data_IF_811430827125
#
_entry.id   IF_811430827125
#
_cell.length_a   1.000
_cell.length_b   1.000
_cell.length_c   1.000
_cell.angle_alpha   90.00
_cell.angle_beta   90.00
_cell.angle_gamma   90.00
#
_symmetry.space_group_name_H-M   'P 1'
#
loop_
_entity.id
_entity.type
_entity.pdbx_description
1 polymer ?
#
# COMPACT_ATOMS: atom_id res chain seq x y z
N UNK A 1 32.47 -10.88 -3.01
CA UNK A 1 31.91 -11.79 -3.89
C UNK A 1 31.93 -13.09 -3.09
N UNK A 2 32.07 -13.33 -1.59
CA UNK A 2 31.92 -14.34 -0.77
C UNK A 2 30.26 -14.01 -0.97
N UNK A 3 29.34 -13.48 -0.26
CA UNK A 3 27.96 -13.35 0.14
C UNK A 3 27.60 -13.92 -1.78
N UNK A 4 27.80 -13.95 -2.56
CA UNK A 4 26.89 -14.57 -4.00
C UNK A 4 27.15 -15.57 -3.88
N UNK A 5 28.56 -16.06 -3.35
CA UNK A 5 28.44 -17.73 -3.75
C UNK A 5 27.57 -18.63 -2.73
N UNK A 6 27.25 -17.94 -2.04
CA UNK A 6 25.70 -18.94 -0.89
C UNK A 6 24.45 -18.97 -1.39
N UNK A 7 24.58 -17.50 -2.39
CA UNK A 7 22.45 -17.87 -3.22
C UNK A 7 22.94 -18.62 -4.40
N UNK A 8 24.14 -19.31 -4.79
CA UNK A 8 23.81 -20.47 -5.55
C UNK A 8 23.57 -21.87 -5.58
N UNK A 9 22.73 -22.16 -6.22
CA UNK A 9 22.45 -23.31 -6.00
C UNK A 9 23.08 -24.56 -7.12
N UNK A 10 23.74 -25.23 -6.46
CA UNK A 10 24.57 -26.53 -7.16
C UNK A 10 24.41 -28.16 -6.68
N UNK A 11 23.87 -29.02 -7.41
CA UNK A 11 23.64 -30.53 -7.21
C UNK A 11 24.44 -31.17 -8.54
N UNK A 12 24.96 -32.23 -8.25
CA UNK A 12 25.72 -33.18 -9.07
C UNK A 12 25.17 -34.58 -8.51
N UNK A 13 24.18 -34.84 -7.30
CA UNK A 13 23.71 -35.72 -6.65
C UNK A 13 22.28 -36.10 -7.53
N UNK A 14 22.12 -35.82 -8.48
CA UNK A 14 21.39 -36.32 -9.57
C UNK A 14 21.44 -37.10 -10.63
N UNK A 15 20.74 -37.99 -11.25
CA UNK A 15 20.73 -38.97 -12.02
C UNK A 15 20.90 -38.55 -13.92
N UNK A 16 20.26 -36.88 -13.65
CA UNK A 16 20.90 -36.46 -15.28
C UNK A 16 22.26 -35.75 -15.34
N UNK A 17 22.17 -34.59 -15.07
CA UNK A 17 23.57 -33.95 -15.28
C UNK A 17 23.70 -32.57 -14.03
N UNK A 18 25.02 -32.40 -14.09
CA UNK A 18 25.04 -31.42 -13.02
C UNK A 18 24.27 -30.24 -13.08
N UNK A 19 23.38 -29.93 -11.87
CA UNK A 19 22.70 -28.97 -12.48
C UNK A 19 23.11 -27.37 -11.59
N UNK A 20 23.27 -26.22 -11.59
CA UNK A 20 23.53 -25.07 -11.29
C UNK A 20 22.72 -24.46 -11.23
N UNK A 21 21.82 -23.03 -10.64
CA UNK A 21 21.38 -22.23 -10.79
C UNK A 21 21.46 -20.86 -9.35
N UNK A 22 21.64 -19.67 -10.68
CA UNK A 22 22.19 -18.40 -10.03
C UNK A 22 21.18 -17.37 -9.13
N UNK A 23 19.64 -18.58 -9.38
CA UNK A 23 18.36 -17.13 -8.73
C UNK A 23 17.60 -18.86 -8.52
N UNK A 24 16.56 -18.67 -7.88
CA UNK A 24 15.42 -19.56 -7.81
C UNK A 24 15.17 -20.16 -8.86
N UNK A 25 14.85 -19.25 -9.98
CA UNK A 25 14.22 -20.49 -11.27
C UNK A 25 15.31 -20.71 -11.80
N UNK A 26 15.19 -21.87 -12.78
CA UNK A 26 15.89 -22.47 -13.85
C UNK A 26 15.80 -21.86 -14.80
N UNK A 27 14.94 -22.51 -15.65
CA UNK A 27 13.42 -21.58 -16.47
C UNK A 27 13.02 -20.64 -16.44
N UNK A 28 13.58 -19.44 -17.01
CA UNK A 28 12.99 -18.15 -16.88
C UNK A 28 12.66 -16.98 -18.43
N UNK A 29 11.49 -16.64 -18.03
CA UNK A 29 11.99 -15.72 -18.95
C UNK A 29 12.18 -14.67 -19.92
N UNK A 30 13.05 -14.85 -20.88
CA UNK A 30 13.53 -13.89 -21.56
C UNK A 30 12.95 -12.73 -22.17
N UNK A 31 11.93 -12.70 -21.84
CA UNK A 31 11.07 -11.38 -22.68
C UNK A 31 11.28 -9.95 -21.27
N UNK A 32 11.01 -10.57 -20.17
CA UNK A 32 10.80 -10.01 -18.63
C UNK A 32 12.13 -8.88 -18.95
N UNK A 33 13.64 -9.89 -19.06
CA UNK A 33 14.97 -9.11 -19.14
C UNK A 33 15.04 -8.74 -20.32
N UNK A 34 14.57 -8.92 -21.47
CA UNK A 34 15.02 -8.07 -22.75
C UNK A 34 14.12 -6.97 -22.29
N UNK A 35 13.23 -6.63 -21.62
CA UNK A 35 12.00 -5.73 -22.00
C UNK A 35 13.02 -4.58 -20.29
N UNK A 36 13.52 -5.06 -19.28
CA UNK A 36 14.19 -4.99 -18.59
C UNK A 36 15.40 -4.15 -19.44
N UNK A 37 16.31 -4.34 -19.72
CA UNK A 37 17.36 -3.71 -20.56
C UNK A 37 17.09 -2.86 -21.67
N UNK A 38 16.08 -3.23 -22.41
CA UNK A 38 15.65 -2.61 -23.62
C UNK A 38 14.77 -1.53 -22.98
N UNK A 39 14.22 -0.76 -21.60
CA UNK A 39 14.20 0.57 -20.67
C UNK A 39 15.22 1.00 -19.98
N UNK A 40 16.10 0.22 -19.60
CA UNK A 40 17.49 0.78 -19.44
C UNK A 40 18.23 1.53 -20.35
N UNK A 41 17.74 0.98 -21.63
CA UNK A 41 19.07 1.76 -22.98
C UNK A 41 18.05 2.92 -22.89
N UNK A 42 16.73 2.80 -23.25
CA UNK A 42 16.07 3.66 -23.72
C UNK A 42 15.98 4.79 -22.98
N UNK A 43 16.07 4.67 -21.60
CA UNK A 43 15.73 5.91 -20.44
C UNK A 43 17.10 6.67 -20.11
N UNK A 44 18.40 5.83 -20.39
CA UNK A 44 19.14 6.00 -19.89
C UNK A 44 19.63 6.62 -18.65
N UNK A 45 20.51 7.54 -18.02
CA UNK A 45 21.36 8.68 -16.82
C UNK A 45 19.77 9.47 -17.29
N UNK A 46 19.84 10.30 -18.40
CA UNK A 46 18.79 11.26 -18.23
C UNK A 46 17.45 10.95 -17.69
N UNK A 47 17.03 10.26 -18.78
CA UNK A 47 15.72 9.89 -18.71
C UNK A 47 15.60 9.18 -16.96
N UNK A 48 15.56 8.61 -16.41
CA UNK A 48 16.09 8.23 -15.34
C UNK A 48 15.80 9.39 -14.30
N UNK A 49 17.16 10.48 -14.30
CA UNK A 49 16.92 11.33 -13.28
C UNK A 49 15.62 12.50 -13.94
N UNK A 50 15.35 12.90 -15.25
CA UNK A 50 14.36 13.20 -15.09
C UNK A 50 13.00 12.90 -14.80
N UNK A 51 12.82 11.59 -14.41
CA UNK A 51 11.40 10.55 -13.73
C UNK A 51 12.20 11.07 -12.41
N UNK A 52 12.92 10.75 -11.72
CA UNK A 52 13.14 11.29 -10.57
C UNK A 52 12.96 12.55 -10.10
N UNK A 53 13.15 13.42 -10.79
CA UNK A 53 13.22 14.70 -10.59
C UNK A 53 11.50 15.23 -10.14
N UNK A 54 11.12 14.84 -11.74
CA UNK A 54 9.55 14.83 -11.55
C UNK A 54 8.41 14.38 -10.84
N UNK A 55 8.65 13.26 -9.99
CA UNK A 55 8.41 11.98 -8.70
C UNK A 55 8.26 13.12 -7.61
N UNK A 56 9.76 13.85 -7.92
CA UNK A 56 9.93 14.25 -6.50
C UNK A 56 9.43 15.68 -6.67
N UNK A 57 9.37 16.63 -7.58
CA UNK A 57 8.42 17.71 -7.85
C UNK A 57 6.87 17.15 -7.64
N UNK A 58 6.33 16.70 -7.62
CA UNK A 58 4.90 16.01 -7.55
C UNK A 58 4.42 15.55 -5.68
N UNK A 59 5.81 14.65 -5.09
CA UNK A 59 5.62 14.62 -4.14
C UNK A 59 6.31 15.99 -3.28
N UNK A 60 6.63 16.90 -3.40
CA UNK A 60 6.59 18.09 -3.18
C UNK A 60 5.42 19.00 -3.09
N UNK A 61 4.68 18.87 -3.97
CA UNK A 61 3.51 19.70 -4.58
C UNK A 61 2.45 19.08 -3.63
N UNK A 62 2.44 17.80 -3.24
CA UNK A 62 1.38 17.27 -2.09
C UNK A 62 2.04 17.84 -0.52
N UNK A 63 3.11 17.63 -0.30
CA UNK A 63 3.88 17.98 1.19
C UNK A 63 3.26 19.43 1.17
N UNK A 64 3.25 20.48 0.15
CA UNK A 64 3.20 21.72 0.64
C UNK A 64 1.90 22.17 0.46
N UNK A 65 0.86 21.57 0.14
CA UNK A 65 -0.49 21.89 0.38
C UNK A 65 -1.02 20.84 1.45
N UNK A 66 0.32 19.72 2.65
CA UNK A 66 -0.89 19.49 3.34
C UNK A 66 0.12 20.14 4.56
N UNK A 67 1.22 20.37 4.81
CA UNK A 67 1.78 21.41 5.79
C UNK A 67 0.71 22.35 6.03
N UNK A 68 -0.15 23.21 4.87
CA UNK A 68 -1.06 24.41 4.87
C UNK A 68 -2.42 23.95 5.34
N UNK A 69 -2.56 22.52 5.93
CA UNK A 69 -4.03 22.42 5.99
C UNK A 69 -3.71 21.41 7.61
N UNK A 70 -5.34 21.72 7.85
CA UNK A 70 -5.35 21.85 9.81
C UNK A 70 -6.66 20.27 9.17
N UNK A 71 -6.65 19.97 8.04
CA UNK A 71 -7.03 18.12 8.20
C UNK A 71 -6.50 17.20 8.06
N UNK A 72 -5.50 17.53 7.46
CA UNK A 72 -4.72 16.47 6.54
C UNK A 72 -2.85 16.25 7.40
N UNK A 73 -2.09 15.39 7.68
CA UNK A 73 -1.06 15.95 7.85
C UNK A 73 -0.20 15.00 7.61
N UNK A 74 1.34 15.23 7.41
CA UNK A 74 2.38 14.32 7.20
C UNK A 74 2.68 13.71 8.51
N UNK A 75 2.98 11.83 8.36
CA UNK A 75 3.51 11.56 9.60
C UNK A 75 5.03 12.10 9.56
N UNK A 76 5.60 11.91 8.96
CA UNK A 76 7.08 12.19 8.64
C UNK A 76 7.45 13.20 7.33
N UNK A 77 8.67 14.02 7.71
CA UNK A 77 9.03 14.85 6.34
C UNK A 77 9.92 13.37 5.29
N UNK A 78 9.44 13.66 4.46
CA UNK A 78 10.13 12.53 3.45
C UNK A 78 11.05 12.50 2.72
N UNK A 79 12.22 11.71 2.72
CA UNK A 79 13.65 12.02 2.32
C UNK A 79 13.62 11.42 0.30
N UNK A 80 12.40 10.71 0.20
CA UNK A 80 11.86 10.39 -1.34
C UNK A 80 10.56 10.20 -2.00
N UNK A 81 9.66 9.99 -2.92
CA UNK A 81 8.68 9.94 -3.93
C UNK A 81 7.79 8.87 -2.67
N UNK A 82 8.08 8.88 -1.45
CA UNK A 82 7.63 7.98 -0.58
C UNK A 82 7.09 8.57 0.78
N UNK A 83 5.92 8.63 0.78
CA UNK A 83 5.47 9.31 2.59
C UNK A 83 3.67 8.65 2.70
N UNK A 84 3.60 9.28 4.20
CA UNK A 84 2.34 8.95 4.78
C UNK A 84 1.75 9.84 5.07
N UNK A 85 0.40 10.19 4.94
CA UNK A 85 -0.38 11.26 5.83
C UNK A 85 -1.87 10.61 6.46
N UNK A 86 -1.82 11.41 7.76
CA UNK A 86 -3.08 11.05 8.62
C UNK A 86 -3.89 12.17 8.22
N UNK A 87 -4.80 12.11 9.28
CA UNK A 87 -6.51 12.84 9.48
C UNK A 87 -7.33 12.56 10.48
N UNK A 88 -8.17 12.96 10.96
CA UNK A 88 -9.26 12.85 11.46
C UNK A 88 -9.72 11.27 11.75
N UNK A 89 -9.95 11.01 10.28
CA UNK A 89 -10.54 9.51 9.94
C UNK A 89 -9.99 9.50 8.45
N UNK A 90 -9.06 8.45 8.87
CA UNK A 90 -8.45 8.39 7.44
C UNK A 90 -9.23 6.63 6.30
N UNK A 91 -9.79 6.19 7.38
CA UNK A 91 -10.78 5.19 6.62
C UNK A 91 -11.61 5.91 5.54
N UNK A 92 -12.29 6.74 6.59
CA UNK A 92 -13.55 7.64 5.42
C UNK A 92 -12.68 8.43 4.62
N UNK A 93 -11.76 8.81 4.89
CA UNK A 93 -10.86 9.58 3.92
C UNK A 93 -10.13 8.68 2.58
N UNK A 94 -10.05 7.33 2.63
CA UNK A 94 -9.22 6.62 2.01
C UNK A 94 -10.74 6.10 0.86
N UNK A 95 -12.15 5.75 1.51
CA UNK A 95 -13.29 5.74 0.60
C UNK A 95 -13.57 6.99 0.12
N UNK A 96 -13.90 8.49 0.68
CA UNK A 96 -13.67 9.56 -0.08
C UNK A 96 -12.85 9.68 -0.99
N UNK A 97 -11.92 9.54 -0.86
CA UNK A 97 -10.94 9.70 -2.07
C UNK A 97 -11.00 8.83 -3.35
N UNK A 98 -11.24 7.09 -2.93
CA UNK A 98 -12.25 6.07 -3.45
C UNK A 98 -13.26 6.59 -4.91
N UNK A 99 -14.51 7.21 -3.97
CA UNK A 99 -15.47 7.51 -4.83
C UNK A 99 -14.99 8.66 -6.04
N UNK A 100 -14.11 9.70 -5.71
CA UNK A 100 -13.80 10.27 -6.95
C UNK A 100 -12.25 9.97 -7.87
N UNK A 101 -12.12 8.53 -7.63
CA UNK A 101 -11.56 7.12 -8.63
C UNK A 101 -9.93 7.33 -8.29
N UNK A 102 -9.75 7.94 -6.98
CA UNK A 102 -8.00 7.18 -6.41
C UNK A 102 -8.44 6.40 -6.09
N UNK A 103 -7.43 5.00 -6.44
CA UNK A 103 -7.25 3.94 -5.76
C UNK A 103 -6.21 3.95 -4.58
N UNK A 104 -6.62 4.67 -3.60
CA UNK A 104 -5.39 4.78 -1.63
C UNK A 104 -6.55 3.63 -1.10
N UNK A 105 -5.30 2.66 -0.43
CA UNK A 105 -5.34 2.28 0.76
C UNK A 105 -5.08 2.93 1.89
N UNK A 106 -6.22 2.21 3.12
CA UNK A 106 -6.14 2.98 4.02
C UNK A 106 -4.84 1.77 4.80
N UNK A 107 -3.54 2.13 5.61
CA UNK A 107 -2.73 1.10 6.20
C UNK A 107 -3.27 1.63 7.52
N UNK A 108 -3.84 0.51 8.34
CA UNK A 108 -3.69 0.51 9.74
C UNK A 108 -3.13 0.96 10.83
N UNK A 109 -3.06 1.33 11.94
CA UNK A 109 -2.18 1.38 12.90
C UNK A 109 -1.42 0.60 13.27
N UNK A 110 -0.05 0.70 14.04
CA UNK A 110 0.51 -0.22 14.86
C UNK A 110 1.51 0.09 15.70
N UNK A 111 1.50 -0.08 16.70
CA UNK A 111 2.34 0.54 17.85
C UNK A 111 1.82 2.06 17.86
N UNK A 112 3.42 2.52 17.72
CA UNK A 112 3.30 3.95 17.57
C UNK A 112 2.71 4.89 16.28
N UNK A 113 2.44 4.02 15.37
CA UNK A 113 1.98 4.97 13.93
C UNK A 113 0.12 4.63 13.85
N UNK A 114 0.08 5.82 14.19
CA UNK A 114 -1.47 5.96 13.73
C UNK A 114 -2.11 5.53 12.10
N UNK A 115 -3.24 4.71 12.48
CA UNK A 115 -3.92 4.62 10.93
C UNK A 115 -3.20 5.56 10.02
N UNK A 116 -3.12 5.50 8.49
CA UNK A 116 -2.60 6.23 7.99
C UNK A 116 -2.63 6.16 6.27
N UNK A 117 -2.71 6.99 4.90
CA UNK A 117 -2.78 6.78 3.33
C UNK A 117 -1.42 6.92 3.31
N UNK A 118 -0.87 5.65 2.26
CA UNK A 118 0.51 5.59 1.84
C UNK A 118 0.39 6.05 0.11
N UNK A 119 1.88 7.05 0.17
CA UNK A 119 1.96 7.09 -1.24
C UNK A 119 3.23 7.11 -1.57
N UNK A 120 2.63 6.17 -3.20
CA UNK A 120 4.61 6.13 -3.79
C UNK A 120 3.84 7.05 -5.27
N UNK A 121 5.11 7.89 -5.30
CA UNK A 121 4.51 8.96 -6.22
C UNK A 121 5.73 8.76 -7.17
N UNK A 122 4.93 9.01 -8.36
CA UNK A 122 5.84 8.84 -9.72
C UNK A 122 5.49 9.88 -10.69
N UNK A 123 6.81 10.11 -11.71
CA UNK A 123 6.77 10.91 -12.78
C UNK A 123 5.30 11.28 -12.96
N UNK A 124 4.20 10.28 -13.45
CA UNK A 124 3.28 10.68 -14.09
C UNK A 124 1.87 10.99 -12.81
N UNK A 125 2.18 11.64 -11.84
CA UNK A 125 1.27 12.09 -10.61
C UNK A 125 1.26 13.68 -10.86
N UNK A 126 2.89 13.88 -11.77
CA UNK A 126 2.72 15.08 -11.46
C UNK A 126 1.98 15.44 -12.85
N UNK A 127 1.06 15.16 -13.30
CA UNK A 127 0.49 15.19 -14.67
C UNK A 127 -1.17 15.58 -14.10
N UNK A 128 -1.47 14.88 -12.59
CA UNK A 128 -2.53 14.97 -12.04
C UNK A 128 -2.17 15.60 -11.27
N UNK A 129 -1.22 16.47 -10.18
CA UNK A 129 -0.88 17.19 -9.25
C UNK A 129 -2.08 17.88 -8.21
N UNK A 130 -2.76 18.87 -9.24
CA UNK A 130 -3.57 20.00 -8.87
C UNK A 130 -4.77 19.10 -8.22
N UNK A 131 -5.46 17.98 -9.28
CA UNK A 131 -6.60 17.26 -8.49
C UNK A 131 -6.31 16.49 -7.79
N UNK A 132 -5.10 15.75 -7.53
CA UNK A 132 -4.93 14.60 -6.13
C UNK A 132 -4.98 15.78 -5.54
N UNK A 133 -3.85 16.95 -5.34
CA UNK A 133 -4.08 17.93 -3.80
C UNK A 133 -5.51 18.60 -3.73
N UNK A 134 -6.42 18.74 -4.67
CA UNK A 134 -7.28 19.31 -4.12
C UNK A 134 -8.36 18.08 -3.91
N UNK A 135 -8.35 16.99 -4.35
CA UNK A 135 -9.38 16.26 -3.91
C UNK A 135 -9.07 15.39 -2.46
N UNK A 136 -7.36 15.12 -2.18
CA UNK A 136 -7.18 14.71 -0.72
C UNK A 136 -7.44 16.05 0.10
N UNK A 137 -7.33 17.34 -0.11
CA UNK A 137 -8.08 18.06 0.92
C UNK A 137 -9.14 18.76 1.24
N UNK A 138 -10.02 17.93 0.41
CA UNK A 138 -11.35 18.48 0.31
C UNK A 138 -12.17 17.60 0.84
N UNK A 139 -11.80 16.06 0.84
CA UNK A 139 -11.96 14.66 1.26
C UNK A 139 -11.31 14.37 2.53
N UNK A 140 -11.20 15.01 3.18
CA UNK A 140 -10.25 14.77 4.22
C UNK A 140 -11.03 15.53 5.63
N UNK A 141 -11.43 14.41 6.03
CA UNK A 141 -12.67 14.51 7.59
C UNK A 141 -12.15 15.59 8.38
N UNK A 142 -13.00 16.10 8.83
CA UNK A 142 -12.69 17.60 10.16
C UNK A 142 -12.59 16.40 11.73
N UNK A 143 -13.83 15.07 11.19
CA UNK A 143 -14.05 14.46 12.92
C UNK A 143 -13.68 13.49 12.27
N UNK A 144 -13.64 12.31 13.34
CA UNK A 144 -14.11 11.18 13.46
C UNK A 144 -15.49 10.74 13.04
N UNK A 145 -15.84 9.82 12.23
CA UNK A 145 -17.19 9.16 12.03
C UNK A 145 -17.87 8.94 13.13
N UNK A 146 -19.05 8.89 13.55
CA UNK A 146 -19.83 8.73 14.29
C UNK A 146 -19.98 6.92 14.58
N UNK A 147 -19.49 6.23 13.30
CA UNK A 147 -19.34 4.03 13.37
C UNK A 147 -18.27 4.42 13.88
N UNK A 148 -16.93 5.18 12.94
CA UNK A 148 -15.68 4.83 13.12
C UNK A 148 -15.22 5.02 14.94
N UNK A 149 -15.90 6.28 15.20
CA UNK A 149 -15.52 6.26 17.15
C UNK A 149 -16.19 4.90 17.52
N UNK A 150 -17.66 4.42 17.17
CA UNK A 150 -18.32 3.67 17.88
C UNK A 150 -17.45 2.45 17.97
N UNK A 151 -16.62 2.08 16.25
CA UNK A 151 -16.09 0.46 16.13
C UNK A 151 -14.63 0.74 16.68
N UNK A 152 -13.91 1.70 17.39
CA UNK A 152 -12.93 2.01 18.06
C UNK A 152 -13.08 1.62 19.68
N UNK A 153 -14.33 1.60 19.80
CA UNK A 153 -14.87 1.40 21.41
C UNK A 153 -15.26 -0.58 21.71
N UNK A 154 -15.41 -1.20 20.72
CA UNK A 154 -15.45 -2.26 20.22
C UNK A 154 -14.16 -3.47 20.57
N UNK A 155 -14.61 -4.31 21.64
CA UNK A 155 -13.45 -5.53 21.94
C UNK A 155 -13.70 -6.09 20.71
N UNK A 156 -13.16 -6.22 19.48
CA UNK A 156 -13.22 -7.31 18.42
C UNK A 156 -12.75 -8.18 18.61
N UNK A 157 -11.67 -8.74 19.75
CA UNK A 157 -11.17 -9.61 19.72
C UNK A 157 -11.98 -11.12 20.69
N UNK A 158 -12.92 -10.53 21.06
CA UNK A 158 -14.12 -11.23 21.70
C UNK A 158 -14.98 -11.74 20.22
N UNK A 159 -14.83 -11.43 19.59
CA UNK A 159 -15.51 -12.10 18.30
C UNK A 159 -15.03 -13.64 18.20
N UNK A 160 -15.28 -14.55 18.36
CA UNK A 160 -14.79 -15.75 17.43
C UNK A 160 -14.40 -15.89 16.06
N UNK A 161 -13.55 -16.69 15.27
CA UNK A 161 -12.96 -16.19 14.23
C UNK A 161 -14.24 -17.07 12.89
N UNK A 162 -15.11 -17.43 13.69
CA UNK A 162 -16.25 -18.00 13.01
C UNK A 162 -17.51 -16.77 12.74
N UNK A 163 -17.75 -16.35 13.31
CA UNK A 163 -18.20 -14.84 13.24
C UNK A 163 -18.01 -13.97 12.31
N UNK A 164 -16.45 -13.79 11.91
CA UNK A 164 -15.75 -12.88 11.17
C UNK A 164 -15.92 -13.14 9.82
N UNK A 165 -16.56 -14.50 9.29
CA UNK A 165 -16.95 -14.86 7.89
C UNK A 165 -18.24 -14.39 7.28
N UNK A 166 -19.03 -14.59 8.74
CA UNK A 166 -20.75 -14.39 8.36
C UNK A 166 -20.91 -12.80 8.18
N UNK A 167 -20.06 -11.89 9.01
CA UNK A 167 -19.95 -10.54 9.20
C UNK A 167 -19.74 -9.99 7.75
N UNK A 168 -18.34 -10.42 7.81
CA UNK A 168 -17.81 -10.30 6.03
C UNK A 168 -19.14 -10.56 5.24
N UNK A 169 -19.71 -11.46 4.72
CA UNK A 169 -21.03 -12.00 3.96
C UNK A 169 -21.65 -10.87 3.78
N UNK A 170 -21.96 -10.83 5.17
CA UNK A 170 -23.54 -9.50 4.84
C UNK A 170 -22.96 -7.87 4.47
N UNK A 171 -21.45 -7.40 4.21
CA UNK A 171 -20.85 -6.39 3.82
C UNK A 171 -20.56 -6.21 2.35
N UNK A 172 -20.92 -4.89 1.45
CA UNK A 172 -21.00 -4.73 0.42
C UNK A 172 -19.93 -4.15 0.98
N UNK A 173 -18.15 -4.27 0.27
CA UNK A 173 -16.63 -4.51 0.29
C UNK A 173 -16.37 -3.17 -0.62
N UNK A 174 -17.51 -2.81 -1.47
CA UNK A 174 -17.18 -1.32 -2.15
C UNK A 174 -17.55 -0.36 -1.26
N UNK A 175 -18.90 -0.45 -0.56
CA UNK A 175 -19.59 0.56 -0.17
C UNK A 175 -19.28 0.81 1.39
N UNK A 176 -19.19 -0.55 2.08
CA UNK A 176 -18.82 -0.26 3.57
C UNK A 176 -17.57 -0.60 3.80
N UNK A 177 -16.29 -0.14 2.66
CA UNK A 177 -14.86 -0.13 3.25
C UNK A 177 -14.54 0.23 4.23
N UNK A 178 -15.07 1.59 4.47
CA UNK A 178 -14.18 2.66 5.68
C UNK A 178 -14.73 1.81 7.24
N UNK A 179 -15.51 1.17 7.15
CA UNK A 179 -16.11 0.17 8.08
C UNK A 179 -15.18 -0.75 8.28
N UNK A 180 -15.02 -1.71 7.11
CA UNK A 180 -14.59 -2.99 7.61
C UNK A 180 -12.73 -2.27 7.75
N UNK A 181 -11.88 -1.47 7.16
CA UNK A 181 -10.51 -0.98 7.57
C UNK A 181 -10.35 -0.33 8.86
N UNK A 182 -11.79 0.29 9.87
CA UNK A 182 -11.73 0.82 10.78
C UNK A 182 -11.89 -0.46 11.79
N UNK A 183 -12.98 -1.57 11.17
CA UNK A 183 -13.09 -2.94 12.59
C UNK A 183 -11.47 -3.53 12.40
N UNK A 184 -10.71 -3.74 11.56
CA UNK A 184 -9.60 -4.88 11.21
C UNK A 184 -8.64 -3.61 11.88
N UNK A 185 -8.54 -2.16 11.50
CA UNK A 185 -7.36 -1.44 12.64
C UNK A 185 -7.71 -1.79 14.06
N UNK A 186 -9.12 -1.83 14.69
CA UNK A 186 -9.09 -2.33 15.97
C UNK A 186 -8.79 -3.50 16.28
N UNK A 187 -8.58 -4.96 15.91
CA UNK A 187 -7.41 -5.83 16.12
C UNK A 187 -6.52 -6.03 16.28
N UNK A 188 -5.85 -6.89 16.74
CA UNK A 188 -4.40 -6.87 16.99
C UNK A 188 -3.98 -7.57 16.05
N UNK A 189 -2.27 -7.65 15.45
CA UNK A 189 -1.70 -8.05 14.56
C UNK A 189 -2.45 -9.60 13.75
N UNK A 190 -2.12 -10.31 15.22
CA UNK A 190 -2.87 -11.58 15.00
C UNK A 190 -4.08 -12.25 13.97
N UNK A 191 -4.63 -11.59 14.81
CA UNK A 191 -6.49 -11.38 14.05
C UNK A 191 -6.66 -11.23 13.12
N UNK A 192 -6.04 -9.54 12.71
CA UNK A 192 -6.02 -9.07 11.11
C UNK A 192 -5.17 -9.96 10.06
N UNK A 193 -4.03 -10.67 10.68
CA UNK A 193 -3.68 -11.74 9.64
C UNK A 193 -4.79 -12.74 9.37
N UNK A 194 -5.18 -12.96 10.56
CA UNK A 194 -6.62 -14.01 10.45
C UNK A 194 -7.49 -14.15 9.82
N UNK A 195 -8.13 -13.16 9.51
CA UNK A 195 -9.05 -12.28 8.88
C UNK A 195 -8.41 -12.02 7.29
N UNK A 196 -7.76 -11.33 7.05
CA UNK A 196 -7.17 -11.06 5.69
C UNK A 196 -6.90 -12.67 4.72
N UNK A 197 -6.38 -13.78 5.74
CA UNK A 197 -5.82 -15.38 5.64
C UNK A 197 -7.48 -15.15 5.04
N UNK A 198 -8.67 -15.52 5.84
CA UNK A 198 -9.69 -16.26 5.85
C UNK A 198 -10.47 -15.26 4.18
N UNK A 199 -9.94 -14.14 4.08
CA UNK A 199 -10.97 -13.47 3.26
C UNK A 199 -10.16 -14.06 1.50
N UNK A 200 -8.43 -13.64 1.36
CA UNK A 200 -8.41 -14.56 0.51
C UNK A 200 -8.97 -15.96 0.38
N UNK A 201 -8.69 -17.11 1.61
CA UNK A 201 -9.19 -18.33 1.02
C UNK A 201 -10.42 -18.17 0.51
N UNK A 202 -11.69 -17.08 0.42
CA UNK A 202 -12.76 -17.39 0.12
C UNK A 202 -12.74 -16.84 -1.74
N UNK A 203 -11.43 -15.99 -1.82
CA UNK A 203 -11.38 -15.76 -3.03
C UNK A 203 -10.87 -16.68 -3.83
N UNK A 204 -10.29 -17.60 -4.25
CA UNK A 204 -9.70 -19.04 -4.71
C UNK A 204 -10.14 -20.47 -4.12
N UNK A 205 -12.20 -20.46 -3.20
CA UNK A 205 -12.09 -21.41 -2.77
C UNK A 205 -13.92 -21.68 -4.48
#
# INVERSE_FOLDING_TARGET
AERRSHQYFATAGWTGYPVANATVQSTKSATSLAAAWATTQHLGIEGYRRLTEDSWAATKGVIDAVEGSDRVHLLTPPDAPLFAVTSADVFTHAQAMRERGWQLGATPSLGPSPAHLHFTMTAGHLTVLDELVRDLLETAPLEPSELGGALAGLDLAALEPAMIGGVLDMLDLDKDRAVIDAAIDGLEPEARAAVISAFIQQLYA
#
